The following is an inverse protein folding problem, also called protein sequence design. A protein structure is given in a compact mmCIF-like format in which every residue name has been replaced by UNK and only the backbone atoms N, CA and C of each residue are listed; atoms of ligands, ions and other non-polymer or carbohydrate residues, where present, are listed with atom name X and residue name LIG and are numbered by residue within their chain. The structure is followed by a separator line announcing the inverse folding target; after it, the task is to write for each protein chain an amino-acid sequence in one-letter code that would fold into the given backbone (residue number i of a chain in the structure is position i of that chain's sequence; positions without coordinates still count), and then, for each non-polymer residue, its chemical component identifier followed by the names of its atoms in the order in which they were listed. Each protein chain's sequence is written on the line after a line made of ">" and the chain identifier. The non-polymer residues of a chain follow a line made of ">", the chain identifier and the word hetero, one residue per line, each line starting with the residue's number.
data_IF_522104140173
#
_entry.id   IF_522104140173
#
_cell.length_a   1.000
_cell.length_b   1.000
_cell.length_c   1.000
_cell.angle_alpha   90.00
_cell.angle_beta   90.00
_cell.angle_gamma   90.00
#
_symmetry.space_group_name_H-M   'P 1'
#
loop_
_entity.id
_entity.type
_entity.pdbx_description
1 polymer ?
#
# COMPACT_ATOMS: atom_id res chain seq x y z
N UNK A 1 -37.75 78.95 8.24
CA UNK A 1 -37.27 78.52 7.02
C UNK A 1 -36.87 76.96 7.83
N UNK A 2 -37.04 75.78 7.95
CA UNK A 2 -37.23 74.47 6.68
C UNK A 2 -36.38 73.35 7.18
N UNK A 3 -36.58 72.25 7.45
CA UNK A 3 -36.95 70.87 7.55
C UNK A 3 -35.28 70.30 7.73
N UNK A 4 -34.78 69.29 8.18
CA UNK A 4 -35.44 67.96 8.06
C UNK A 4 -35.07 67.14 9.03
N UNK A 5 -35.38 65.88 9.66
CA UNK A 5 -34.68 64.55 10.03
C UNK A 5 -34.15 64.12 9.40
N UNK A 6 -32.98 63.52 10.15
CA UNK A 6 -32.85 61.91 9.79
C UNK A 6 -32.39 61.53 10.91
N UNK A 7 -33.01 60.46 11.02
CA UNK A 7 -33.15 59.01 12.01
C UNK A 7 -31.99 58.38 11.86
N UNK A 8 -30.84 57.81 12.57
CA UNK A 8 -29.79 57.13 11.75
C UNK A 8 -30.60 55.53 13.19
N UNK A 9 -30.37 54.33 12.46
CA UNK A 9 -30.82 53.32 13.72
C UNK A 9 -29.21 52.90 13.07
N UNK A 10 -28.82 52.18 14.09
CA UNK A 10 -27.97 51.63 13.94
C UNK A 10 -28.08 49.72 14.16
N UNK A 11 -27.80 49.45 12.54
CA UNK A 11 -28.19 47.90 12.46
C UNK A 11 -26.93 46.98 12.93
N UNK A 12 -27.46 46.32 14.18
CA UNK A 12 -26.60 45.30 15.07
C UNK A 12 -26.58 43.91 14.16
N UNK A 13 -25.21 44.16 13.66
CA UNK A 13 -24.98 42.43 12.34
C UNK A 13 -24.45 41.41 13.65
N UNK A 14 -25.79 40.35 13.87
CA UNK A 14 -25.60 39.28 14.18
C UNK A 14 -24.77 38.25 13.27
N UNK A 15 -23.33 37.64 14.10
CA UNK A 15 -22.90 37.08 13.41
C UNK A 15 -23.25 35.48 13.42
N UNK A 16 -23.58 34.70 12.42
CA UNK A 16 -23.99 33.54 11.95
C UNK A 16 -22.93 32.58 12.53
N UNK A 17 -23.04 32.01 13.46
CA UNK A 17 -22.60 30.55 14.07
C UNK A 17 -22.60 29.39 13.05
N UNK A 18 -22.04 28.99 12.49
CA UNK A 18 -21.45 27.64 11.26
C UNK A 18 -21.45 26.44 12.13
N UNK A 19 -22.56 25.93 11.91
CA UNK A 19 -22.70 24.50 12.71
C UNK A 19 -21.80 23.38 12.33
N UNK A 20 -21.22 22.07 13.11
CA UNK A 20 -20.34 21.55 12.34
C UNK A 20 -20.74 20.47 11.47
N UNK A 21 -19.75 20.02 10.37
CA UNK A 21 -20.26 19.16 9.48
C UNK A 21 -19.58 17.71 9.91
N UNK A 22 -20.87 16.63 9.77
CA UNK A 22 -20.75 15.61 10.04
C UNK A 22 -19.89 14.79 9.12
N UNK A 23 -18.54 14.06 9.70
CA UNK A 23 -17.63 13.25 8.63
C UNK A 23 -18.89 12.20 8.14
N UNK A 24 -18.58 12.02 6.84
CA UNK A 24 -19.70 10.51 6.67
C UNK A 24 -18.72 8.83 6.75
N UNK A 25 -19.34 8.96 7.92
CA UNK A 25 -19.37 7.61 7.83
C UNK A 25 -19.87 6.61 6.74
N UNK A 26 -20.27 6.64 6.02
CA UNK A 26 -20.79 5.59 5.65
C UNK A 26 -20.43 5.38 4.43
N UNK A 27 -19.56 5.79 3.82
CA UNK A 27 -18.17 5.25 3.10
C UNK A 27 -17.76 4.23 3.64
N UNK A 28 -16.79 4.25 4.58
CA UNK A 28 -16.14 2.80 5.25
C UNK A 28 -16.93 1.80 5.45
N UNK A 29 -18.53 1.99 6.24
CA UNK A 29 -19.23 0.94 6.31
C UNK A 29 -19.94 0.39 4.61
N UNK A 30 -19.65 1.19 3.57
CA UNK A 30 -20.30 0.71 2.21
C UNK A 30 -18.74 0.04 1.76
N UNK A 31 -17.69 0.22 1.81
CA UNK A 31 -16.98 -0.45 1.49
C UNK A 31 -16.15 -1.85 2.65
N UNK A 32 -16.97 -2.07 3.60
CA UNK A 32 -16.66 -3.17 4.40
C UNK A 32 -17.72 -4.05 3.99
N UNK A 33 -19.16 -3.72 3.58
CA UNK A 33 -20.12 -4.40 3.03
C UNK A 33 -19.71 -4.79 1.60
N UNK A 34 -19.42 -4.18 0.85
CA UNK A 34 -18.58 -4.12 -0.59
C UNK A 34 -17.74 -5.77 -0.82
N UNK A 35 -16.96 -5.79 0.56
CA UNK A 35 -16.07 -6.57 0.73
C UNK A 35 -16.30 -8.15 1.35
N UNK A 36 -17.12 -7.89 2.12
CA UNK A 36 -18.08 -9.14 2.60
C UNK A 36 -18.81 -9.73 1.76
N UNK A 37 -19.50 -9.00 0.96
CA UNK A 37 -19.97 -9.80 0.21
C UNK A 37 -19.39 -10.06 -0.87
N UNK A 38 -18.17 -9.55 -1.59
CA UNK A 38 -16.99 -10.20 -2.20
C UNK A 38 -16.69 -11.31 -1.89
N UNK A 39 -16.58 -11.39 -0.49
CA UNK A 39 -15.63 -13.08 -0.09
C UNK A 39 -16.99 -13.98 0.26
N UNK A 40 -17.72 -13.75 0.15
CA UNK A 40 -18.94 -14.27 0.13
C UNK A 40 -19.34 -15.39 -0.76
N UNK A 41 -19.51 -14.24 -1.85
CA UNK A 41 -19.24 -14.68 -3.46
C UNK A 41 -18.26 -15.78 -4.08
N UNK A 42 -16.97 -15.05 -3.57
CA UNK A 42 -15.78 -15.98 -3.52
C UNK A 42 -16.00 -17.59 -2.97
N UNK A 43 -16.41 -17.92 -1.68
CA UNK A 43 -16.31 -18.76 -0.89
C UNK A 43 -17.44 -19.62 -1.35
N UNK A 44 -18.68 -19.01 -2.24
CA UNK A 44 -19.51 -19.90 -2.74
C UNK A 44 -19.51 -20.04 -3.93
N UNK A 45 -18.51 -19.78 -4.58
CA UNK A 45 -18.24 -19.85 -6.77
C UNK A 45 -16.86 -20.94 -6.41
N UNK A 46 -15.97 -20.63 -5.29
CA UNK A 46 -14.93 -21.43 -4.99
C UNK A 46 -14.68 -22.84 -4.12
N UNK A 47 -15.98 -23.06 -3.36
CA UNK A 47 -16.24 -24.06 -2.27
C UNK A 47 -16.58 -25.59 -3.64
N UNK A 48 -17.32 -25.46 -4.50
CA UNK A 48 -17.56 -26.09 -5.76
C UNK A 48 -16.40 -26.47 -6.34
N UNK A 49 -15.34 -26.11 -6.86
CA UNK A 49 -14.17 -26.16 -7.59
C UNK A 49 -13.69 -26.68 -6.87
N UNK A 50 -13.55 -26.78 -5.23
CA UNK A 50 -12.38 -27.72 -4.37
C UNK A 50 -12.88 -28.87 -3.84
N UNK A 51 -14.12 -29.09 -4.03
CA UNK A 51 -14.95 -30.50 -3.40
C UNK A 51 -15.29 -31.38 -4.57
N UNK A 52 -15.07 -30.81 -6.08
CA UNK A 52 -14.80 -31.36 -7.24
C UNK A 52 -13.32 -31.73 -7.27
N UNK A 53 -12.85 -31.39 -6.67
CA UNK A 53 -10.93 -31.76 -6.57
C UNK A 53 -10.86 -32.85 -5.80
N UNK A 54 -11.39 -33.14 -4.91
CA UNK A 54 -11.27 -34.46 -3.79
C UNK A 54 -11.38 -35.50 -4.42
N UNK A 55 -12.33 -36.12 -5.33
CA UNK A 55 -12.29 -37.04 -6.11
C UNK A 55 -11.42 -37.74 -7.21
N UNK A 56 -10.15 -36.68 -7.26
CA UNK A 56 -9.12 -37.47 -8.35
C UNK A 56 -7.72 -37.66 -8.14
N UNK A 57 -7.03 -37.48 -6.99
CA UNK A 57 -5.81 -37.07 -6.60
C UNK A 57 -5.28 -37.92 -5.66
N UNK A 58 -5.16 -39.43 -6.09
CA UNK A 58 -4.32 -40.22 -5.67
C UNK A 58 -3.79 -41.50 -6.47
N UNK A 59 -2.37 -41.42 -6.94
CA UNK A 59 -2.16 -42.73 -7.80
C UNK A 59 -2.02 -43.96 -6.82
N UNK A 60 -3.23 -45.15 -6.89
CA UNK A 60 -2.86 -46.07 -6.56
C UNK A 60 -2.18 -47.30 -7.30
N UNK A 61 -1.84 -48.26 -6.83
CA UNK A 61 -0.19 -49.02 -7.39
C UNK A 61 -1.18 -50.24 -7.97
N UNK A 62 -2.00 -50.13 -8.99
CA UNK A 62 -2.68 -51.20 -9.79
C UNK A 62 -1.80 -51.92 -10.67
N UNK A 63 -0.84 -51.84 -11.36
CA UNK A 63 0.18 -51.61 -12.44
C UNK A 63 1.22 -52.38 -11.97
N UNK A 64 1.20 -53.13 -10.83
CA UNK A 64 2.34 -54.30 -10.31
C UNK A 64 1.15 -55.20 -10.31
N UNK A 65 -0.10 -55.50 -10.03
CA UNK A 65 -0.31 -56.90 -10.02
C UNK A 65 -0.72 -57.45 -10.94
N UNK A 66 -1.15 -56.41 -12.16
CA UNK A 66 -1.51 -57.06 -13.48
C UNK A 66 -0.60 -58.06 -14.42
N UNK A 67 0.68 -57.79 -14.24
CA UNK A 67 1.78 -58.45 -14.90
C UNK A 67 2.80 -59.44 -14.49
N UNK A 68 1.83 -60.01 -13.18
CA UNK A 68 2.02 -61.02 -12.55
C UNK A 68 1.40 -62.35 -12.95
N UNK A 69 0.28 -62.40 -13.76
CA UNK A 69 -0.97 -63.37 -14.29
C UNK A 69 -0.58 -64.20 -15.68
N UNK A 70 -0.12 -63.22 -16.20
CA UNK A 70 0.21 -63.40 -17.79
C UNK A 70 1.44 -64.30 -18.44
N UNK A 71 2.48 -64.85 -17.38
CA UNK A 71 3.43 -65.27 -17.66
C UNK A 71 3.49 -66.98 -18.04
N UNK A 72 2.06 -67.36 -17.24
CA UNK A 72 2.03 -68.40 -17.33
C UNK A 72 0.74 -69.29 -18.68
N UNK A 73 1.41 -68.84 -19.64
CA UNK A 73 0.59 -69.97 -20.66
C UNK A 73 1.35 -69.01 -22.55
N UNK A 74 2.47 -70.05 -22.59
CA UNK A 74 3.39 -69.96 -23.74
C UNK A 74 2.62 -71.51 -24.32
N UNK A 75 2.25 -70.94 -25.62
CA UNK A 75 2.07 -71.45 -27.07
C UNK A 75 0.51 -72.33 -27.52
N UNK A 76 0.51 -72.63 -28.94
CA UNK A 76 1.58 -71.99 -30.35
C UNK A 76 0.97 -70.82 -30.91
N UNK A 77 1.48 -70.44 -31.36
CA UNK A 77 0.88 -69.50 -32.64
C UNK A 77 0.48 -70.14 -33.77
N UNK A 78 -1.05 -69.95 -33.95
CA UNK A 78 -1.30 -69.81 -35.02
C UNK A 78 -2.47 -69.30 -35.48
N UNK A 79 -2.66 -67.76 -35.78
CA UNK A 79 -3.25 -67.04 -36.23
C UNK A 79 -2.87 -65.07 -36.37
N UNK A 80 -2.62 -65.14 -37.63
CA UNK A 80 -2.17 -63.67 -37.91
C UNK A 80 -3.59 -63.30 -38.21
N UNK A 81 -3.95 -62.26 -38.22
CA UNK A 81 -4.87 -61.89 -38.77
C UNK A 81 -4.48 -60.99 -39.78
N UNK A 82 -4.64 -61.47 -41.04
CA UNK A 82 -4.39 -60.87 -42.47
C UNK A 82 -4.09 -59.62 -42.32
N UNK A 83 -3.16 -58.81 -43.13
CA UNK A 83 -3.15 -57.02 -43.11
C UNK A 83 -5.15 -56.60 -43.22
N UNK A 84 -5.44 -55.84 -42.08
CA UNK A 84 -7.18 -55.90 -42.67
C UNK A 84 -6.53 -54.06 -43.35
N UNK A 85 -6.86 -54.74 -44.55
CA UNK A 85 -6.86 -53.15 -45.90
C UNK A 85 -7.94 -52.44 -44.48
N UNK A 86 -7.46 -50.92 -44.31
CA UNK A 86 -8.05 -50.22 -43.82
C UNK A 86 -8.75 -49.96 -44.69
N UNK A 87 -10.44 -50.10 -44.53
CA UNK A 87 -11.26 -49.92 -45.20
C UNK A 87 -11.58 -48.24 -45.79
N UNK A 88 -11.89 -47.53 -46.04
CA UNK A 88 -11.74 -46.50 -46.91
C UNK A 88 -13.00 -45.56 -45.65
N UNK A 89 -14.21 -46.84 -45.03
CA UNK A 89 -14.91 -46.45 -44.30
C UNK A 89 -14.50 -45.76 -42.62
N UNK A 90 -13.39 -46.72 -42.53
CA UNK A 90 -12.12 -46.27 -40.86
C UNK A 90 -11.92 -45.27 -41.12
N UNK A 91 -11.25 -44.45 -42.00
CA UNK A 91 -10.38 -43.38 -42.24
C UNK A 91 -11.27 -42.20 -42.15
N UNK A 92 -12.26 -41.96 -42.59
CA UNK A 92 -13.38 -40.91 -41.89
C UNK A 92 -13.51 -40.21 -40.59
N UNK A 93 -13.80 -41.19 -40.34
CA UNK A 93 -14.16 -40.87 -38.68
C UNK A 93 -12.72 -40.27 -38.06
N UNK A 94 -11.58 -41.27 -38.50
CA UNK A 94 -10.53 -40.88 -38.11
C UNK A 94 -9.94 -39.48 -38.09
N UNK A 95 -10.28 -39.15 -40.02
CA UNK A 95 -10.28 -37.83 -40.42
C UNK A 95 -10.85 -36.66 -39.24
N UNK A 96 -12.06 -36.67 -39.27
CA UNK A 96 -13.41 -35.83 -38.47
C UNK A 96 -12.53 -35.41 -37.03
N UNK A 97 -11.80 -36.57 -36.79
CA UNK A 97 -11.31 -36.74 -35.48
C UNK A 97 -10.37 -35.86 -35.04
N UNK A 98 -9.37 -35.59 -35.84
CA UNK A 98 -8.47 -35.14 -36.48
C UNK A 98 -8.51 -33.27 -36.73
N UNK A 99 -9.58 -33.13 -38.09
CA UNK A 99 -10.34 -32.18 -37.72
C UNK A 99 -10.96 -31.30 -36.53
N UNK A 100 -11.38 -32.22 -35.91
CA UNK A 100 -12.41 -31.37 -34.17
C UNK A 100 -11.09 -31.25 -33.73
N UNK A 101 -10.05 -31.68 -33.31
CA UNK A 101 -8.61 -31.75 -32.83
C UNK A 101 -8.23 -30.19 -33.15
N UNK A 102 -8.31 -30.41 -34.85
CA UNK A 102 -7.71 -28.56 -35.13
C UNK A 102 -8.60 -27.43 -34.72
N UNK A 103 -9.46 -27.99 -34.80
CA UNK A 103 -10.35 -26.83 -34.68
C UNK A 103 -9.90 -26.41 -33.02
N UNK A 104 -10.56 -27.17 -32.69
CA UNK A 104 -9.62 -26.82 -30.75
C UNK A 104 -8.71 -25.97 -30.58
N UNK A 105 -7.50 -26.64 -31.46
CA UNK A 105 -6.26 -26.05 -31.10
C UNK A 105 -6.08 -24.50 -31.69
N UNK A 106 -6.64 -24.53 -32.92
CA UNK A 106 -6.78 -23.15 -33.57
C UNK A 106 -7.54 -22.17 -32.48
N UNK A 107 -8.92 -22.94 -32.24
CA UNK A 107 -9.39 -21.90 -30.93
C UNK A 107 -8.48 -21.86 -29.62
N UNK A 108 -7.60 -22.38 -29.34
CA UNK A 108 -6.81 -21.90 -28.07
C UNK A 108 -5.70 -21.05 -28.35
N UNK A 109 -5.35 -21.40 -29.63
CA UNK A 109 -3.81 -20.39 -30.35
C UNK A 109 -4.41 -19.18 -30.34
N UNK A 110 -5.79 -18.84 -31.19
CA UNK A 110 -6.45 -17.37 -30.91
C UNK A 110 -6.09 -16.91 -29.79
N UNK A 111 -7.05 -17.59 -29.26
CA UNK A 111 -7.37 -17.21 -27.40
C UNK A 111 -6.11 -16.22 -26.35
N UNK A 112 -4.86 -17.62 -26.65
CA UNK A 112 -3.75 -17.16 -26.25
C UNK A 112 -2.99 -16.00 -26.86
N UNK A 113 -3.26 -15.80 -28.11
CA UNK A 113 -2.53 -14.65 -28.69
C UNK A 113 -3.26 -13.49 -28.55
N UNK A 114 -4.74 -13.40 -28.56
CA UNK A 114 -5.43 -12.05 -27.62
C UNK A 114 -5.06 -12.07 -26.45
N UNK A 115 -4.77 -13.07 -25.45
CA UNK A 115 -4.66 -12.51 -24.21
C UNK A 115 -2.44 -12.24 -24.06
N UNK A 116 -1.70 -12.89 -24.96
CA UNK A 116 -0.72 -12.37 -25.21
C UNK A 116 -0.43 -10.90 -25.60
N UNK A 117 -1.73 -10.61 -26.22
CA UNK A 117 -1.52 -8.90 -26.65
C UNK A 117 -2.07 -8.37 -25.59
N UNK A 118 -2.62 -7.98 -24.95
CA UNK A 118 -3.83 -8.06 -23.50
C UNK A 118 -2.44 -7.44 -22.91
N UNK A 119 -1.60 -8.79 -22.22
CA UNK A 119 -0.34 -8.73 -21.02
C UNK A 119 0.47 -7.94 -21.97
N UNK A 120 1.14 -7.46 -22.98
CA UNK A 120 2.04 -7.36 -23.68
C UNK A 120 1.57 -5.64 -22.99
N UNK A 121 0.15 -4.73 -23.70
CA UNK A 121 -0.50 -3.68 -23.37
C UNK A 121 0.01 -3.33 -21.94
N UNK A 122 -0.58 -4.31 -21.06
CA UNK A 122 -0.75 -4.13 -19.58
C UNK A 122 0.81 -4.28 -19.12
N UNK A 123 1.55 -4.54 -19.49
CA UNK A 123 3.32 -4.77 -18.95
C UNK A 123 3.70 -3.50 -19.56
N UNK A 124 3.45 -2.69 -20.95
CA UNK A 124 3.95 -1.18 -20.79
C UNK A 124 3.03 -0.47 -20.28
N UNK A 125 1.87 -0.45 -20.20
CA UNK A 125 1.14 0.47 -18.73
C UNK A 125 1.84 0.42 -17.67
N UNK A 126 1.87 -0.53 -17.35
CA UNK A 126 2.68 -1.22 -15.73
C UNK A 126 3.87 -0.33 -15.74
N UNK A 127 4.99 -0.59 -16.43
CA UNK A 127 6.33 0.31 -16.60
C UNK A 127 6.50 1.85 -16.74
N UNK A 128 5.30 1.89 -17.32
CA UNK A 128 4.64 3.55 -18.03
C UNK A 128 4.44 4.19 -16.45
N UNK A 129 3.72 3.66 -15.53
CA UNK A 129 3.13 3.91 -14.10
C UNK A 129 4.44 3.90 -13.37
N UNK A 130 5.03 3.04 -13.12
CA UNK A 130 6.17 2.40 -11.91
C UNK A 130 7.24 3.69 -12.52
N UNK A 131 7.35 4.07 -13.52
CA UNK A 131 8.53 5.35 -13.79
C UNK A 131 7.78 6.51 -12.98
N UNK A 132 6.74 6.77 -13.86
CA UNK A 132 5.79 7.99 -13.24
C UNK A 132 5.82 7.80 -11.59
N UNK A 133 5.70 6.97 -10.81
CA UNK A 133 5.71 6.83 -9.69
C UNK A 133 7.14 7.23 -8.91
N UNK A 134 8.07 6.60 -9.30
CA UNK A 134 9.33 7.03 -9.46
C UNK A 134 9.75 8.21 -9.13
N UNK A 135 9.30 9.10 -10.16
CA UNK A 135 9.42 10.20 -10.37
C UNK A 135 9.03 11.27 -9.75
N UNK A 136 7.80 10.89 -8.74
CA UNK A 136 6.66 11.60 -8.45
C UNK A 136 7.55 11.26 -6.91
N UNK A 137 8.11 10.31 -6.78
CA UNK A 137 8.41 9.86 -5.30
C UNK A 137 9.94 10.92 -5.22
N UNK A 138 10.65 10.70 -6.29
CA UNK A 138 11.89 11.76 -6.35
C UNK A 138 11.19 13.16 -6.16
N UNK A 139 10.83 13.44 -6.46
CA UNK A 139 10.23 14.96 -6.66
C UNK A 139 9.98 15.03 -5.25
N UNK A 140 9.01 14.48 -4.82
CA UNK A 140 8.14 14.95 -3.58
C UNK A 140 9.31 14.53 -2.30
N UNK A 141 10.04 13.74 -2.27
CA UNK A 141 11.71 13.54 -1.39
C UNK A 141 12.25 14.47 -1.80
N UNK A 142 12.30 15.67 -2.70
CA UNK A 142 13.30 16.67 -3.16
C UNK A 142 12.39 17.75 -2.22
N UNK A 143 11.16 17.69 -2.68
CA UNK A 143 10.63 19.17 -2.09
C UNK A 143 10.47 19.22 -0.48
N UNK A 144 9.92 17.97 -0.01
CA UNK A 144 10.20 17.62 1.44
C UNK A 144 11.57 18.16 2.40
N UNK A 145 12.78 17.74 1.46
CA UNK A 145 13.94 17.84 2.06
C UNK A 145 14.10 19.72 1.85
N UNK A 146 13.19 20.53 0.85
CA UNK A 146 13.71 21.64 0.58
C UNK A 146 13.33 22.21 1.49
N UNK A 147 11.74 21.90 2.18
CA UNK A 147 10.96 22.37 3.03
C UNK A 147 11.31 22.05 4.13
N UNK A 148 12.36 21.21 4.53
CA UNK A 148 13.21 20.72 5.89
C UNK A 148 13.98 21.48 6.25
N UNK A 149 14.75 21.83 5.07
CA UNK A 149 16.37 22.66 5.20
C UNK A 149 15.67 23.83 5.59
N UNK A 150 14.95 24.77 4.30
CA UNK A 150 14.46 26.21 4.73
C UNK A 150 13.97 26.44 6.06
N UNK A 151 13.19 25.72 6.33
CA UNK A 151 12.58 25.74 7.78
C UNK A 151 13.71 25.47 9.05
N UNK A 152 14.73 24.55 9.03
CA UNK A 152 15.68 24.26 9.86
C UNK A 152 16.76 25.58 9.92
N UNK A 153 17.16 25.85 8.71
CA UNK A 153 18.27 27.27 8.79
C UNK A 153 17.90 28.45 9.40
N UNK A 154 16.74 28.62 9.51
CA UNK A 154 16.46 29.67 10.31
C UNK A 154 16.24 29.39 12.24
N UNK A 155 15.44 28.23 12.24
CA UNK A 155 15.68 27.78 13.60
C UNK A 155 17.32 27.66 14.19
N UNK A 156 18.06 27.19 13.21
CA UNK A 156 19.35 26.64 13.73
C UNK A 156 20.54 28.34 13.55
N UNK A 157 20.32 29.04 12.58
CA UNK A 157 20.82 30.83 12.90
C UNK A 157 20.30 31.56 14.37
N UNK A 158 18.86 30.97 14.34
CA UNK A 158 18.41 31.41 16.12
C UNK A 158 19.35 31.22 17.48
N UNK A 159 19.39 29.92 16.96
CA UNK A 159 20.07 28.78 17.75
C UNK A 159 21.56 29.45 18.16
N UNK A 160 22.57 29.41 16.89
CA UNK A 160 23.65 30.08 17.22
C UNK A 160 23.97 31.43 17.58
N UNK A 161 22.70 32.35 17.01
CA UNK A 161 22.54 33.52 18.04
C UNK A 161 22.77 33.65 19.45
N UNK A 162 21.82 32.92 20.14
CA UNK A 162 21.84 32.61 21.60
C UNK A 162 23.00 31.97 21.92
N UNK A 163 23.35 30.65 21.45
CA UNK A 163 24.93 30.17 22.35
C UNK A 163 26.10 31.01 22.25
N UNK A 164 25.70 31.99 20.87
CA UNK A 164 27.13 32.77 21.35
C UNK A 164 26.78 34.19 21.76
N UNK A 165 25.97 34.34 22.35
CA UNK A 165 25.42 35.07 23.43
C UNK A 165 26.29 34.79 25.14
N UNK A 166 26.30 36.09 25.81
CA UNK A 166 26.71 35.88 27.13
C UNK A 166 25.95 34.90 27.78
N UNK A 167 26.17 33.52 28.45
CA UNK A 167 25.49 33.21 29.42
C UNK A 167 24.28 33.20 30.24
N UNK A 168 25.01 34.41 30.82
CA UNK A 168 24.26 34.68 31.88
C UNK A 168 22.86 35.54 31.58
N UNK A 169 23.22 36.21 30.10
CA UNK A 169 22.48 37.20 29.48
C UNK A 169 21.02 35.61 28.94
N UNK A 170 21.74 34.96 28.08
CA UNK A 170 20.54 34.16 27.54
C UNK A 170 19.85 33.85 28.58
N UNK A 171 20.56 32.71 30.03
CA UNK A 171 19.71 32.43 30.75
C UNK A 171 18.57 33.23 30.95
N UNK A 172 18.86 34.55 31.29
CA UNK A 172 17.47 35.51 31.75
C UNK A 172 16.50 35.64 30.50
N UNK A 173 16.89 35.49 29.39
CA UNK A 173 15.82 35.52 28.03
C UNK A 173 15.47 33.96 28.08
N UNK A 174 15.90 32.93 28.30
CA UNK A 174 15.15 31.68 27.90
C UNK A 174 14.37 31.44 29.38
N UNK A 175 14.21 31.74 30.81
CA UNK A 175 13.79 31.90 31.74
C UNK A 175 12.41 32.60 31.43
N UNK A 176 12.49 33.56 30.91
CA UNK A 176 11.34 34.21 30.21
C UNK A 176 10.45 33.64 28.81
N UNK A 177 11.03 33.14 28.40
CA UNK A 177 10.46 31.86 27.21
C UNK A 177 9.51 30.96 27.69
N UNK A 178 8.99 30.61 27.19
CA UNK A 178 7.98 29.13 26.69
C UNK A 178 8.84 28.22 26.91
N UNK A 179 8.65 27.21 27.96
CA UNK A 179 9.38 26.10 28.30
C UNK A 179 9.73 24.87 27.21
N UNK A 180 8.43 24.99 26.13
CA UNK A 180 8.76 23.96 25.18
C UNK A 180 9.64 24.68 24.12
N UNK A 181 9.74 25.81 23.82
CA UNK A 181 10.20 26.31 22.59
C UNK A 181 11.74 26.43 23.27
N UNK A 182 12.09 26.84 24.85
CA UNK A 182 13.43 26.63 25.46
C UNK A 182 13.84 25.66 25.37
N UNK A 183 13.29 24.34 25.22
CA UNK A 183 13.88 22.28 25.12
C UNK A 183 14.31 22.43 23.90
N UNK A 184 13.48 22.84 22.75
CA UNK A 184 13.86 23.24 21.50
C UNK A 184 15.06 23.57 21.04
N UNK A 185 15.03 25.17 21.70
CA UNK A 185 16.80 25.48 21.21
C UNK A 185 17.93 24.98 21.53
N UNK A 186 17.70 24.29 23.43
CA UNK A 186 18.89 23.94 24.21
C UNK A 186 18.94 22.38 23.79
N UNK A 187 18.14 21.58 23.13
CA UNK A 187 18.59 20.27 22.35
C UNK A 187 19.10 20.20 20.79
N UNK A 188 19.10 21.45 20.31
CA UNK A 188 19.71 21.93 19.40
C UNK A 188 21.51 22.56 19.07
N UNK A 189 21.21 23.03 20.31
CA UNK A 189 22.42 23.70 20.79
C UNK A 189 23.72 22.80 20.90
N UNK A 190 24.97 23.42 20.79
CA UNK A 190 26.67 22.73 21.27
C UNK A 190 25.76 22.17 22.63
N UNK A 191 26.76 21.36 23.30
CA UNK A 191 26.07 20.62 25.22
C UNK A 191 26.20 21.82 25.61
N UNK A 192 27.88 22.28 25.67
CA UNK A 192 28.49 23.28 26.46
C UNK A 192 27.72 24.66 26.03
N UNK A 193 27.80 25.29 25.37
CA UNK A 193 27.13 26.07 25.50
C UNK A 193 25.20 25.86 25.76
N UNK A 194 24.80 25.15 25.97
CA UNK A 194 23.62 24.60 26.71
C UNK A 194 23.86 24.33 28.01
N UNK A 195 24.88 23.43 28.56
CA UNK A 195 25.21 23.76 30.31
C UNK A 195 25.17 25.07 30.74
N UNK A 196 25.94 25.74 30.14
CA UNK A 196 26.28 27.31 30.48
C UNK A 196 24.90 27.92 30.43
N UNK A 197 24.29 28.47 30.14
CA UNK A 197 22.40 28.81 30.14
C UNK A 197 21.64 28.06 31.07
N UNK A 198 21.70 26.64 31.23
CA UNK A 198 21.05 26.02 32.08
C UNK A 198 21.92 26.04 33.67
N UNK A 199 22.92 26.95 33.65
CA UNK A 199 23.89 27.09 34.83
C UNK A 199 23.59 28.13 35.47
N UNK A 200 23.36 29.55 34.30
CA UNK A 200 22.72 30.71 34.55
C UNK A 200 21.37 30.57 34.40
N UNK A 201 20.14 29.69 34.74
CA UNK A 201 18.67 29.60 35.02
C UNK A 201 18.71 28.93 36.58
N UNK A 202 17.49 29.46 37.08
CA UNK A 202 16.99 29.35 37.98
C UNK A 202 16.81 27.58 38.58
N UNK A 203 16.73 26.74 39.39
CA UNK A 203 16.60 25.18 39.25
C UNK A 203 15.61 24.71 38.94
N UNK A 204 14.33 25.26 39.23
CA UNK A 204 12.82 25.63 38.55
C UNK A 204 12.91 25.35 37.19
N UNK A 205 13.03 26.18 36.20
CA UNK A 205 13.27 26.50 34.75
C UNK A 205 14.31 25.67 34.92
N UNK A 206 15.16 25.26 34.61
CA UNK A 206 16.08 24.38 34.31
C UNK A 206 15.42 22.97 34.25
N UNK A 207 14.85 22.62 35.47
CA UNK A 207 13.76 21.13 35.55
C UNK A 207 12.88 21.05 34.66
N UNK A 208 11.71 22.16 34.35
CA UNK A 208 10.87 22.03 33.49
C UNK A 208 11.38 22.01 32.10
N UNK A 209 12.45 22.64 31.45
CA UNK A 209 13.18 22.46 30.23
C UNK A 209 13.47 21.54 30.06
N UNK A 210 14.46 20.50 31.30
CA UNK A 210 15.09 19.40 31.41
C UNK A 210 13.70 18.44 30.96
N UNK A 211 12.69 18.27 31.76
CA UNK A 211 11.67 17.13 31.42
C UNK A 211 10.87 17.26 30.10
N UNK A 212 10.59 18.31 29.66
CA UNK A 212 9.98 18.74 27.69
C UNK A 212 11.10 17.97 27.02
N UNK A 213 12.27 18.45 27.30
CA UNK A 213 13.48 17.81 26.36
C UNK A 213 13.89 16.43 26.60
N UNK A 214 13.68 15.99 27.81
CA UNK A 214 13.19 14.41 27.73
C UNK A 214 12.41 13.36 26.91
N UNK A 215 10.79 14.43 27.48
CA UNK A 215 9.70 13.73 26.71
C UNK A 215 10.19 13.87 24.84
N UNK A 216 10.35 14.90 24.21
CA UNK A 216 10.63 15.02 22.96
C UNK A 216 10.75 13.79 21.87
N UNK A 217 11.31 12.97 22.50
CA UNK A 217 11.57 11.32 22.13
C UNK A 217 10.07 10.26 22.21
N UNK A 218 9.68 10.08 23.44
CA UNK A 218 9.02 9.60 23.95
C UNK A 218 7.89 9.01 23.17
N UNK A 219 7.57 9.91 22.51
CA UNK A 219 6.35 9.65 21.34
C UNK A 219 6.42 8.91 19.98
N UNK A 220 7.97 8.99 19.57
CA UNK A 220 8.38 8.04 18.12
C UNK A 220 7.77 6.31 18.75
N UNK A 221 7.15 5.76 17.56
CA UNK A 221 6.84 4.63 16.97
C UNK A 221 8.06 3.64 17.51
N UNK A 222 8.34 2.85 18.27
CA UNK A 222 9.18 2.07 18.59
C UNK A 222 8.61 0.74 17.82
N UNK A 223 9.80 0.46 16.64
CA UNK A 223 9.15 -0.85 15.78
C UNK A 223 9.07 -2.27 17.01
#
# INVERSE_FOLDING_TARGET
>A
MAKAKVSARTGAARSARKAPKRKPRGALAAICALLVTSGLLRLAVGASEAIAREGDTAPKPQLEAALAADAAKARPAADQPAPRVVAEADIKPLLEALDAREARLRKRESAIDVRMQALAVAEEEIERKMQALAEAETSLKQTLALARTAASDDVDKLTDVYANMKPKQAAALFEEMDPQFAAGFLGRMRPDAAAAIMAGMTPQSAYLVSVILAGRNADVPKE
#
